data_IF_892875354616
#
_entry.id   IF_892875354616
#
_cell.length_a   1.000
_cell.length_b   1.000
_cell.length_c   1.000
_cell.angle_alpha   90.00
_cell.angle_beta   90.00
_cell.angle_gamma   90.00
#
_symmetry.space_group_name_H-M   'P 1'
#
loop_
_entity.id
_entity.type
_entity.pdbx_description
1 polymer ?
#
# COMPACT_ATOMS: atom_id res chain seq x y z
N UNK A 1 -6.01 4.87 -3.06
CA UNK A 1 -5.05 5.09 -4.22
C UNK A 1 -5.61 5.22 -5.59
N UNK A 2 -5.79 4.73 -6.22
CA UNK A 2 -6.41 4.41 -7.74
C UNK A 2 -7.65 5.55 -7.81
N UNK A 3 -8.82 5.27 -7.00
CA UNK A 3 -9.75 6.33 -6.77
C UNK A 3 -9.48 7.21 -6.70
N UNK A 4 -9.09 7.70 -5.84
CA UNK A 4 -8.31 9.06 -5.39
C UNK A 4 -8.12 9.62 -6.64
N UNK A 5 -6.65 9.25 -7.69
CA UNK A 5 -6.03 9.37 -8.63
C UNK A 5 -7.09 9.59 -9.80
N UNK A 6 -8.13 8.87 -9.80
CA UNK A 6 -9.58 9.10 -10.83
C UNK A 6 -10.14 10.15 -10.65
N UNK A 7 -10.06 10.60 -9.66
CA UNK A 7 -11.25 11.96 -9.04
C UNK A 7 -10.16 12.81 -9.39
N UNK A 8 -9.11 12.69 -9.04
CA UNK A 8 -8.21 14.45 -8.72
C UNK A 8 -7.84 14.82 -7.21
N UNK A 9 -8.31 13.65 -6.61
CA UNK A 9 -8.21 14.05 -5.28
C UNK A 9 -6.97 13.79 -4.81
N UNK A 10 -6.38 14.09 -4.06
CA UNK A 10 -4.62 14.29 -3.30
C UNK A 10 -5.05 12.72 -2.55
N UNK A 11 -4.21 12.46 -2.14
CA UNK A 11 -4.46 10.98 -1.12
C UNK A 11 -3.06 10.82 -0.37
N UNK A 12 -2.62 10.45 1.01
CA UNK A 12 -2.08 10.68 1.84
C UNK A 12 -1.93 9.34 2.70
N UNK A 13 -0.96 8.22 2.04
CA UNK A 13 -1.18 6.91 2.20
C UNK A 13 -0.54 6.27 4.16
N UNK A 14 -0.84 6.15 4.88
CA UNK A 14 -0.54 5.87 6.60
C UNK A 14 -0.19 4.23 6.71
N UNK A 15 0.91 3.88 7.06
CA UNK A 15 1.21 2.98 7.11
C UNK A 15 0.49 1.87 8.38
N UNK A 16 -0.52 0.76 8.05
CA UNK A 16 -1.22 0.25 9.56
C UNK A 16 -1.14 -0.23 10.40
N UNK A 17 0.49 -0.16 10.68
CA UNK A 17 1.19 -0.03 11.59
C UNK A 17 1.57 0.88 12.97
N UNK A 18 1.47 2.05 12.38
CA UNK A 18 1.60 3.24 13.19
C UNK A 18 0.85 3.88 14.44
N UNK A 19 1.09 4.54 15.47
CA UNK A 19 0.66 4.53 16.57
C UNK A 19 -0.40 5.14 16.10
N UNK A 20 -1.76 5.90 16.79
CA UNK A 20 -2.52 6.69 16.68
C UNK A 20 -1.79 8.57 16.70
N UNK A 21 -0.80 8.76 17.58
CA UNK A 21 0.07 9.72 17.38
C UNK A 21 0.23 10.55 16.23
N UNK A 22 0.71 8.99 15.45
CA UNK A 22 2.31 8.87 14.15
C UNK A 22 0.53 9.15 12.78
N UNK A 23 -0.71 8.89 13.24
CA UNK A 23 -1.50 8.66 12.45
C UNK A 23 -2.29 10.19 12.56
N UNK A 24 -3.01 11.14 13.20
CA UNK A 24 -3.25 12.37 13.75
C UNK A 24 -2.26 13.16 13.37
N UNK A 25 -1.00 13.00 13.69
CA UNK A 25 0.24 14.24 13.36
C UNK A 25 0.20 14.18 11.48
N UNK A 26 -0.42 13.22 10.70
CA UNK A 26 -0.46 13.52 9.07
C UNK A 26 -1.82 13.56 9.06
N UNK A 27 -2.79 13.38 9.71
CA UNK A 27 -4.06 13.86 9.03
C UNK A 27 -4.20 15.21 9.41
N UNK A 28 -3.44 15.71 10.18
CA UNK A 28 -3.78 17.49 10.62
C UNK A 28 -2.60 18.42 9.64
N UNK A 29 -1.40 17.47 9.17
CA UNK A 29 -0.31 18.61 8.60
C UNK A 29 -0.73 18.30 7.03
N UNK A 30 -1.54 17.10 6.56
CA UNK A 30 -2.11 17.42 5.00
C UNK A 30 -4.04 18.03 5.17
N UNK A 31 -4.06 18.40 6.36
CA UNK A 31 -5.65 18.86 6.60
C UNK A 31 -6.79 17.85 5.75
N UNK A 32 -6.41 16.60 6.25
CA UNK A 32 -7.26 15.86 5.47
C UNK A 32 -8.90 15.99 5.95
N UNK A 33 -9.79 15.89 5.14
CA UNK A 33 -11.14 16.13 5.90
C UNK A 33 -11.70 14.54 6.12
N UNK A 34 -10.80 13.60 4.97
CA UNK A 34 -11.37 12.18 5.13
C UNK A 34 -10.76 11.07 5.48
N UNK A 35 -11.24 10.44 6.22
CA UNK A 35 -10.42 8.99 6.35
C UNK A 35 -10.71 7.79 5.74
N UNK A 36 -9.71 6.85 5.67
CA UNK A 36 -10.68 5.51 4.52
C UNK A 36 -9.34 4.63 5.60
N UNK A 37 -10.37 3.31 6.06
CA UNK A 37 -9.95 2.55 7.50
C UNK A 37 -10.31 1.53 7.24
N UNK A 38 -10.26 0.21 7.82
CA UNK A 38 -10.69 -0.85 7.72
C UNK A 38 -11.28 -1.21 9.38
N UNK A 39 -11.97 -2.29 9.64
CA UNK A 39 -12.26 -2.60 10.96
C UNK A 39 -11.43 -2.64 11.62
N UNK A 40 -10.23 -4.25 10.67
CA UNK A 40 -9.22 -4.77 11.84
C UNK A 40 -7.92 -5.38 10.29
N UNK A 41 -6.92 -4.93 10.65
CA UNK A 41 -5.64 -5.59 9.48
C UNK A 41 -5.69 -7.23 10.17
N UNK A 42 -4.98 -7.91 9.37
CA UNK A 42 -4.41 -9.32 9.26
C UNK A 42 -2.84 -9.34 9.18
N UNK A 43 -2.23 -9.75 9.84
CA UNK A 43 -0.38 -9.81 10.14
C UNK A 43 -0.22 -10.74 10.63
N UNK A 44 -0.13 -12.10 9.76
CA UNK A 44 -0.10 -13.37 9.91
C UNK A 44 -0.91 -14.16 11.06
N UNK A 45 -0.53 -14.36 11.90
CA UNK A 45 -1.93 -14.61 12.84
C UNK A 45 -2.09 -13.40 14.21
N UNK A 46 -1.54 -12.16 13.84
CA UNK A 46 -1.83 -11.14 14.53
C UNK A 46 -3.52 -10.76 13.88
N UNK A 47 -4.21 -9.97 14.66
CA UNK A 47 -4.90 -9.08 14.14
C UNK A 47 -4.87 -7.40 14.89
N UNK A 48 -4.52 -6.32 14.19
CA UNK A 48 -4.30 -5.05 13.93
C UNK A 48 -5.42 -4.68 14.15
N UNK A 49 -5.83 -3.77 15.36
CA UNK A 49 -7.48 -3.00 15.77
C UNK A 49 -7.17 -1.67 14.85
N UNK A 50 -7.54 -1.98 13.55
CA UNK A 50 -6.99 -0.84 12.48
C UNK A 50 -8.06 0.77 13.01
N UNK A 51 -9.28 0.51 13.31
CA UNK A 51 -10.41 1.18 13.41
C UNK A 51 -10.38 1.74 14.74
N UNK A 52 -9.90 1.05 15.92
CA UNK A 52 -9.31 1.73 17.44
C UNK A 52 -8.45 2.71 17.18
N UNK A 53 -7.08 1.93 16.58
CA UNK A 53 -6.23 3.17 16.27
C UNK A 53 -6.63 4.78 15.79
N UNK A 54 -7.38 4.61 14.85
CA UNK A 54 -7.93 5.79 14.32
C UNK A 54 -8.77 6.25 14.94
N UNK A 55 -9.98 5.65 15.86
CA UNK A 55 -10.37 6.51 16.65
C UNK A 55 -9.83 7.02 17.81
N UNK A 56 -8.88 6.75 18.28
CA UNK A 56 -7.66 7.46 19.05
C UNK A 56 -7.08 8.70 18.37
N UNK A 57 -6.50 8.40 17.24
CA UNK A 57 -6.10 9.92 16.84
C UNK A 57 -6.97 10.26 15.80
N UNK A 58 -8.33 10.43 16.04
CA UNK A 58 -9.59 11.28 15.43
C UNK A 58 -9.66 12.28 16.48
N UNK A 59 -9.52 11.67 17.86
CA UNK A 59 -9.80 12.93 18.75
C UNK A 59 -9.38 14.00 18.31
N UNK A 60 -7.44 13.90 17.75
CA UNK A 60 -6.73 15.08 18.01
C UNK A 60 -7.07 15.85 16.06
N UNK A 61 -7.96 15.31 15.89
CA UNK A 61 -8.12 15.67 13.97
C UNK A 61 -9.45 16.20 14.29
N UNK A 62 -9.99 17.53 14.74
CA UNK A 62 -11.33 18.11 14.47
C UNK A 62 -11.89 18.09 12.88
N UNK A 63 -10.75 18.05 12.26
CA UNK A 63 -11.03 18.90 11.01
C UNK A 63 -12.05 17.78 9.82
N UNK A 64 -11.59 16.25 10.53
CA UNK A 64 -12.35 15.47 9.69
C UNK A 64 -13.39 15.14 9.80
N UNK A 65 -14.21 15.11 8.54
CA UNK A 65 -15.83 15.36 8.37
C UNK A 65 -16.33 13.68 8.34
N UNK A 66 -15.48 12.63 7.67
CA UNK A 66 -16.06 11.19 7.56
C UNK A 66 -14.89 10.23 7.48
N UNK A 67 -15.44 8.89 8.11
CA UNK A 67 -14.27 7.87 8.55
C UNK A 67 -14.73 7.21 7.42
N UNK A 68 -14.42 6.45 6.57
CA UNK A 68 -15.06 5.18 5.85
C UNK A 68 -14.83 4.30 6.13
N UNK A 69 -15.24 2.75 6.64
CA UNK A 69 -14.55 2.01 7.48
C UNK A 69 -14.79 0.51 6.13
N UNK A 70 -14.24 0.02 5.86
CA UNK A 70 -14.13 -1.12 5.18
C UNK A 70 -14.10 -2.48 6.16
N UNK A 71 -15.41 -3.34 5.59
CA UNK A 71 -15.50 -4.27 6.40
C UNK A 71 -14.57 -5.61 6.13
N UNK A 72 -13.51 -5.62 7.11
CA UNK A 72 -12.25 -7.15 6.57
C UNK A 72 -12.57 -8.33 7.62
N UNK A 73 -12.66 -8.22 8.82
CA UNK A 73 -12.84 -9.05 9.69
C UNK A 73 -14.47 -9.74 10.36
N UNK A 74 -14.76 -8.04 10.34
CA UNK A 74 -16.80 -8.60 10.42
C UNK A 74 -16.50 -8.35 12.34
N UNK A 75 -15.69 -8.68 13.04
CA UNK A 75 -15.82 -8.13 14.79
C UNK A 75 -16.55 -6.72 14.75
N UNK A 76 -16.73 -6.94 16.33
CA UNK A 76 -17.33 -5.84 16.79
C UNK A 76 -16.43 -4.32 16.93
N UNK A 77 -16.40 -3.11 16.37
CA UNK A 77 -15.71 -2.52 16.49
C UNK A 77 -16.56 -1.03 17.36
N UNK A 78 -15.84 -0.10 17.80
CA UNK A 78 -16.67 1.20 18.10
C UNK A 78 -17.27 1.60 17.09
N UNK A 79 -18.36 2.79 17.02
CA UNK A 79 -18.75 3.48 16.19
C UNK A 79 -19.62 4.47 16.26
N UNK A 80 -19.10 5.80 15.37
CA UNK A 80 -19.47 7.25 15.81
C UNK A 80 -20.40 7.59 15.04
N UNK A 81 -22.10 7.13 14.69
CA UNK A 81 -22.99 7.55 13.93
C UNK A 81 -22.83 8.64 13.22
N UNK A 82 -22.23 10.15 13.81
CA UNK A 82 -21.64 11.27 13.20
C UNK A 82 -20.99 10.89 12.19
N UNK A 83 -20.02 10.38 12.48
CA UNK A 83 -18.67 10.49 11.45
C UNK A 83 -18.22 9.06 10.36
N UNK A 84 -18.21 7.85 11.14
CA UNK A 84 -18.29 6.81 10.69
C UNK A 84 -19.40 6.26 9.32
N UNK A 85 -18.73 6.00 8.57
CA UNK A 85 -19.96 5.06 7.58
C UNK A 85 -18.98 3.56 6.79
N UNK A 86 -20.24 2.82 6.30
CA UNK A 86 -19.66 1.76 5.92
C UNK A 86 -19.19 1.89 4.48
N UNK A 87 -17.80 1.11 4.37
CA UNK A 87 -17.66 1.60 2.57
C UNK A 87 -18.25 1.08 1.82
N UNK A 88 -19.51 -0.21 2.33
CA UNK A 88 -20.18 -1.48 1.14
C UNK A 88 -21.43 -0.51 1.54
N UNK A 89 -21.86 0.27 2.62
CA UNK A 89 -23.34 1.04 2.14
C UNK A 89 -23.10 1.86 1.53
N UNK A 90 -21.91 2.72 1.66
CA UNK A 90 -21.74 4.01 0.47
C UNK A 90 -21.67 3.39 -1.07
N UNK A 91 -20.99 2.14 -1.97
CA UNK A 91 -20.87 1.91 -2.65
C UNK A 91 -22.30 1.26 -3.13
N UNK A 92 -23.22 1.00 -2.12
CA UNK A 92 -24.61 0.40 -2.61
C UNK A 92 -25.52 1.88 -3.70
N UNK A 93 -25.08 2.98 -3.18
CA UNK A 93 -25.89 4.48 -3.59
C UNK A 93 -25.14 5.32 -4.58
N UNK A 94 -24.26 4.33 -5.39
CA UNK A 94 -23.35 5.55 -6.27
C UNK A 94 -23.42 4.56 -7.32
N UNK A 95 -23.34 5.08 -9.01
CA UNK A 95 -22.81 4.67 -9.75
C UNK A 95 -21.65 4.02 -9.74
N UNK A 96 -21.28 2.92 -10.88
CA UNK A 96 -19.96 2.05 -10.70
C UNK A 96 -19.48 3.11 -12.30
N UNK A 97 -20.16 3.91 -12.78
CA UNK A 97 -19.13 5.32 -13.74
C UNK A 97 -19.02 6.30 -13.15
N UNK A 98 -17.22 6.08 -13.58
CA UNK A 98 -16.87 7.70 -12.92
C UNK A 98 -16.07 7.50 -14.34
N UNK A 99 -16.34 8.76 -14.54
CA UNK A 99 -15.26 9.36 -15.88
C UNK A 99 -13.44 9.82 -15.13
N UNK A 100 -12.55 9.74 -15.46
CA UNK A 100 -11.30 10.18 -15.05
C UNK A 100 -11.48 11.53 -15.28
N UNK A 101 -10.79 12.21 -14.27
CA UNK A 101 -10.66 13.76 -13.55
C UNK A 101 -9.51 14.32 -14.69
N UNK A 102 -9.45 15.32 -15.83
CA UNK A 102 -8.65 15.24 -16.52
C UNK A 102 -7.59 16.41 -15.63
N UNK A 103 -6.13 15.77 -15.53
CA UNK A 103 -5.26 16.57 -14.06
C UNK A 103 -3.87 17.08 -15.09
N UNK A 104 -3.49 18.26 -15.06
CA UNK A 104 -2.08 18.63 -15.31
C UNK A 104 -0.78 18.06 -15.46
N UNK A 105 0.17 17.88 -15.60
CA UNK A 105 1.17 17.37 -14.50
C UNK A 105 1.72 18.15 -13.66
N UNK A 106 1.79 18.93 -13.20
CA UNK A 106 2.15 19.82 -12.12
C UNK A 106 0.81 19.49 -10.55
N UNK A 107 -0.15 19.13 -11.27
CA UNK A 107 -1.57 19.08 -10.09
C UNK A 107 -0.62 17.79 -9.12
N UNK A 108 -1.08 17.69 -8.19
CA UNK A 108 -0.66 16.98 -7.09
C UNK A 108 -1.33 15.71 -6.81
N UNK A 109 -0.35 14.78 -6.53
CA UNK A 109 -0.98 13.21 -7.39
C UNK A 109 -1.28 13.00 -5.57
N UNK A 110 -0.18 13.00 -4.60
CA UNK A 110 0.12 12.11 -3.14
C UNK A 110 0.72 13.11 -2.27
N UNK A 111 0.38 12.77 -1.22
CA UNK A 111 1.70 13.23 -0.10
C UNK A 111 1.95 11.78 0.60
N UNK A 112 3.21 12.04 0.70
CA UNK A 112 3.93 10.58 1.03
C UNK A 112 4.91 11.37 2.38
N UNK A 113 5.05 10.66 4.02
CA UNK A 113 5.67 11.22 4.94
C UNK A 113 6.91 10.58 4.90
N UNK A 114 7.62 11.22 4.75
CA UNK A 114 9.16 10.36 5.22
C UNK A 114 9.74 11.10 6.71
N UNK A 115 10.67 9.70 7.07
CA UNK A 115 11.01 9.75 8.79
C UNK A 115 11.66 11.27 9.23
N UNK A 116 11.79 12.35 8.30
CA UNK A 116 12.68 13.37 8.05
C UNK A 116 13.91 13.61 9.23
N UNK A 117 15.03 14.46 9.00
CA UNK A 117 16.05 14.91 9.78
C UNK A 117 15.62 14.82 11.19
N UNK A 118 14.53 16.10 11.45
CA UNK A 118 14.72 16.55 12.34
C UNK A 118 13.59 15.84 13.85
N UNK A 119 13.34 14.41 13.02
CA UNK A 119 12.41 13.74 14.43
C UNK A 119 10.98 13.68 13.83
N UNK A 120 10.52 15.01 13.19
CA UNK A 120 9.32 15.24 12.56
C UNK A 120 8.94 14.53 11.04
N UNK A 121 8.07 13.64 11.07
CA UNK A 121 7.83 13.16 9.51
C UNK A 121 7.45 14.75 8.60
N UNK A 122 8.26 14.42 7.38
CA UNK A 122 7.87 15.74 6.62
C UNK A 122 7.20 14.72 5.68
N UNK A 123 5.95 15.54 4.99
CA UNK A 123 5.17 15.35 3.76
C UNK A 123 6.17 15.50 2.93
N UNK A 124 6.01 14.85 1.62
CA UNK A 124 6.50 15.33 0.11
C UNK A 124 5.58 15.05 -0.89
N UNK A 125 5.15 16.35 -1.20
CA UNK A 125 4.00 16.11 -2.61
C UNK A 125 4.56 15.85 -3.66
N UNK A 126 3.98 14.56 -4.52
CA UNK A 126 4.34 14.31 -5.83
C UNK A 126 3.39 14.45 -6.55
N UNK A 127 3.89 15.16 -7.35
CA UNK A 127 2.57 15.91 -8.79
C UNK A 127 2.86 14.53 -9.77
N UNK A 128 1.82 14.60 -10.51
CA UNK A 128 0.88 13.53 -11.61
C UNK A 128 1.89 13.47 -12.78
N UNK A 129 2.26 14.26 -13.53
CA UNK A 129 3.12 14.09 -14.72
C UNK A 129 4.36 13.43 -14.32
N UNK A 130 5.02 14.04 -13.69
CA UNK A 130 6.61 13.96 -13.20
C UNK A 130 6.86 12.37 -12.39
N UNK A 131 5.90 12.07 -11.93
CA UNK A 131 6.00 10.80 -10.94
C UNK A 131 5.44 9.59 -11.52
N UNK A 132 4.55 10.17 -12.33
CA UNK A 132 4.05 9.16 -13.34
C UNK A 132 5.05 8.40 -14.52
N UNK A 133 6.04 9.79 -15.40
CA UNK A 133 6.89 9.48 -15.49
C UNK A 133 7.78 8.60 -15.11
N UNK A 134 8.59 9.25 -14.21
CA UNK A 134 9.38 8.50 -13.52
C UNK A 134 8.74 6.70 -12.79
N UNK A 135 7.92 7.08 -12.65
CA UNK A 135 7.49 5.26 -12.34
C UNK A 135 7.11 4.63 -13.17
N UNK A 136 6.65 4.88 -13.95
CA UNK A 136 6.71 4.08 -15.34
C UNK A 136 7.94 3.78 -16.23
N UNK A 137 8.83 4.57 -16.23
CA UNK A 137 10.13 4.44 -16.75
C UNK A 137 11.28 3.18 -16.20
N UNK A 138 11.20 3.75 -15.02
CA UNK A 138 11.99 2.81 -14.38
C UNK A 138 11.51 1.35 -13.83
N UNK A 139 10.09 1.06 -13.63
CA UNK A 139 9.06 -0.05 -13.63
C UNK A 139 9.76 -0.91 -15.16
N UNK A 140 9.71 -0.37 -16.12
CA UNK A 140 9.71 -0.98 -17.90
C UNK A 140 11.61 -1.38 -17.87
N UNK A 141 11.95 -0.24 -17.54
CA UNK A 141 13.34 -0.45 -17.84
C UNK A 141 14.77 -1.04 -17.04
N UNK A 142 14.33 -0.67 -15.66
CA UNK A 142 15.22 -1.09 -14.60
C UNK A 142 14.35 -2.93 -14.06
N UNK A 143 13.58 -2.79 -14.42
CA UNK A 143 13.37 -4.15 -14.56
C UNK A 143 13.14 -5.13 -16.12
N UNK A 144 13.65 -4.33 -16.69
CA UNK A 144 13.44 -5.04 -17.94
C UNK A 144 11.83 -5.94 -18.38
N UNK A 145 10.84 -5.23 -17.75
CA UNK A 145 9.48 -6.12 -17.82
C UNK A 145 8.93 -5.98 -19.02
N UNK A 146 8.61 -7.23 -19.49
CA UNK A 146 7.80 -7.40 -21.06
C UNK A 146 6.52 -7.79 -20.68
N UNK A 147 6.11 -7.46 -21.97
CA UNK A 147 4.53 -7.84 -22.32
C UNK A 147 4.19 -9.50 -21.36
N UNK A 148 2.83 -9.70 -20.92
CA UNK A 148 3.11 -11.11 -19.78
C UNK A 148 3.75 -11.60 -19.47
N UNK A 149 4.49 -10.77 -18.51
CA UNK A 149 5.68 -11.16 -17.63
C UNK A 149 4.99 -11.17 -16.34
N UNK A 150 4.24 -11.75 -15.71
CA UNK A 150 3.64 -11.63 -13.83
C UNK A 150 5.18 -10.52 -13.44
N UNK A 151 4.36 -9.77 -12.53
CA UNK A 151 5.78 -9.11 -11.57
C UNK A 151 4.92 -8.88 -10.28
N UNK A 152 5.82 -9.39 -9.18
CA UNK A 152 5.49 -9.30 -8.04
C UNK A 152 6.61 -8.11 -7.46
N UNK A 153 5.84 -7.27 -6.51
CA UNK A 153 6.68 -6.49 -5.68
C UNK A 153 5.99 -6.50 -4.17
N UNK A 154 7.14 -7.27 -3.29
CA UNK A 154 6.15 -7.62 -2.08
C UNK A 154 6.55 -6.36 -0.36
N UNK A 155 6.44 -4.90 -1.12
CA UNK A 155 7.21 -3.61 -0.61
C UNK A 155 4.98 -3.53 -0.04
N UNK A 156 5.31 -2.42 0.61
CA UNK A 156 3.94 -2.06 1.62
C UNK A 156 3.66 -0.86 0.53
N UNK A 157 2.55 -0.57 0.74
CA UNK A 157 1.44 0.78 -0.05
C UNK A 157 1.97 1.89 0.32
N UNK A 158 2.02 1.68 2.22
CA UNK A 158 2.65 2.86 2.60
C UNK A 158 4.16 3.84 2.56
N UNK A 159 4.71 3.18 1.73
CA UNK A 159 6.22 3.52 1.45
C UNK A 159 6.21 3.44 0.25
N UNK A 160 7.32 4.84 -0.46
CA UNK A 160 7.37 4.95 -1.71
C UNK A 160 7.72 3.56 -2.60
N UNK A 161 8.06 3.09 -1.81
CA UNK A 161 8.62 1.56 -2.84
C UNK A 161 7.15 1.22 -3.29
N UNK A 162 6.06 0.86 -2.28
CA UNK A 162 5.21 0.42 -2.44
C UNK A 162 4.15 1.18 -3.38
N UNK A 163 4.23 2.80 -3.48
CA UNK A 163 3.28 3.62 -4.43
C UNK A 163 4.07 3.31 -5.67
N UNK A 164 5.32 3.85 -6.01
CA UNK A 164 6.03 3.33 -7.55
C UNK A 164 5.64 2.16 -7.80
N UNK A 165 6.26 0.62 -7.04
CA UNK A 165 6.64 -0.26 -7.90
C UNK A 165 5.34 -1.39 -7.48
N UNK A 166 4.58 -1.07 -6.40
CA UNK A 166 3.01 -2.60 -6.40
C UNK A 166 2.00 -1.53 -7.70
N UNK A 167 1.94 -0.23 -8.06
CA UNK A 167 0.76 0.43 -8.20
C UNK A 167 1.11 1.39 -8.72
N UNK A 168 1.42 2.36 -9.47
CA UNK A 168 1.86 3.02 -10.48
C UNK A 168 2.65 2.74 -11.29
N UNK A 169 3.86 2.40 -11.62
CA UNK A 169 4.65 1.51 -12.44
C UNK A 169 4.22 0.82 -12.87
N UNK A 170 3.78 -0.32 -12.24
CA UNK A 170 3.47 -1.80 -13.05
C UNK A 170 2.00 -1.00 -14.06
N UNK A 171 1.25 -0.99 -12.96
CA UNK A 171 -0.29 -0.50 -14.00
C UNK A 171 -0.62 0.20 -15.19
N UNK A 172 0.72 1.42 -15.09
CA UNK A 172 0.86 2.45 -15.84
C UNK A 172 1.44 1.39 -17.35
N UNK A 173 2.41 0.27 -16.83
CA UNK A 173 2.78 -0.71 -18.39
C UNK A 173 2.04 -1.53 -18.37
N UNK A 174 0.76 -1.54 -17.88
CA UNK A 174 -0.29 -2.80 -18.08
C UNK A 174 -0.04 -3.95 -17.63
N UNK A 175 1.18 -3.82 -17.02
CA UNK A 175 1.66 -5.45 -16.00
C UNK A 175 0.28 -5.87 -15.23
N UNK A 176 0.72 -7.46 -15.10
CA UNK A 176 -0.26 -8.31 -14.53
C UNK A 176 0.66 -8.01 -13.04
N UNK A 177 0.44 -7.59 -12.03
CA UNK A 177 0.70 -7.40 -10.76
C UNK A 177 0.61 -8.46 -9.88
N UNK A 178 1.31 -8.87 -8.43
CA UNK A 178 0.46 -9.84 -7.74
C UNK A 178 0.10 -8.91 -6.40
N UNK A 179 -1.05 -8.43 -5.65
CA UNK A 179 -0.94 -8.15 -4.65
C UNK A 179 -1.28 -9.13 -3.45
N UNK A 180 -0.39 -9.04 -2.83
CA UNK A 180 -0.31 -10.61 -1.72
C UNK A 180 -0.77 -9.26 0.01
N UNK A 181 -1.87 -9.51 0.37
CA UNK A 181 -1.62 -9.46 2.15
C UNK A 181 -1.39 -10.65 2.64
N UNK A 182 -0.14 -10.39 3.53
CA UNK A 182 0.89 -11.10 4.15
C UNK A 182 2.23 -11.04 4.74
N UNK A 183 2.73 -11.87 5.62
CA UNK A 183 4.28 -11.67 5.95
C UNK A 183 5.16 -12.66 5.38
N UNK A 184 6.64 -12.64 4.86
CA UNK A 184 6.99 -13.58 4.23
C UNK A 184 7.30 -14.56 5.33
N UNK A 185 7.21 -15.13 6.41
CA UNK A 185 7.54 -16.12 7.17
C UNK A 185 6.10 -16.64 7.32
N UNK A 186 4.91 -16.42 7.27
CA UNK A 186 3.78 -16.69 7.93
C UNK A 186 2.57 -17.37 6.39
N UNK A 187 2.02 -18.40 6.72
CA UNK A 187 2.40 -19.99 7.68
C UNK A 187 3.88 -20.30 7.85
N UNK A 188 4.60 -20.06 6.96
CA UNK A 188 6.35 -20.58 7.14
C UNK A 188 6.85 -20.14 6.19
N UNK A 189 7.81 -19.53 5.94
CA UNK A 189 9.15 -19.16 5.44
C UNK A 189 8.87 -19.72 4.01
N UNK A 190 8.45 -20.39 3.29
CA UNK A 190 8.22 -20.87 2.04
C UNK A 190 7.05 -20.38 1.46
N UNK A 191 5.96 -19.64 1.81
CA UNK A 191 4.90 -19.09 1.01
C UNK A 191 4.63 -18.18 0.20
N UNK A 192 6.43 -17.01 0.00
CA UNK A 192 6.54 -16.54 -1.25
C UNK A 192 7.08 -17.38 -2.02
N UNK A 193 7.87 -18.57 -1.89
CA UNK A 193 8.19 -19.39 -2.97
C UNK A 193 6.96 -20.25 -3.66
N UNK A 194 6.13 -20.59 -2.71
CA UNK A 194 4.43 -21.27 -3.68
C UNK A 194 3.89 -20.25 -4.12
N UNK A 195 4.08 -18.83 -3.70
CA UNK A 195 3.04 -17.82 -4.82
C UNK A 195 4.40 -17.38 -5.69
N UNK A 196 5.47 -17.59 -6.13
CA UNK A 196 6.33 -17.35 -7.02
C UNK A 196 5.59 -18.82 -7.91
N UNK A 197 5.83 -19.88 -7.61
CA UNK A 197 5.53 -20.91 -8.65
C UNK A 197 4.10 -20.92 -8.82
N UNK A 198 3.18 -21.15 -7.92
CA UNK A 198 1.93 -20.80 -8.57
C UNK A 198 1.44 -20.07 -9.55
N UNK A 199 1.69 -19.06 -9.32
CA UNK A 199 1.71 -17.99 -10.36
C UNK A 199 2.63 -17.46 -11.53
N UNK A 200 3.89 -18.25 -11.46
CA UNK A 200 5.04 -18.42 -12.38
C UNK A 200 5.10 -16.74 -12.57
N UNK A 201 5.63 -16.32 -11.63
CA UNK A 201 6.22 -15.11 -11.58
C UNK A 201 7.86 -14.74 -12.20
N UNK A 202 7.47 -13.74 -13.13
CA UNK A 202 8.62 -13.60 -13.57
C UNK A 202 9.99 -12.87 -13.46
N UNK A 203 8.69 -11.63 -12.45
CA UNK A 203 9.98 -10.75 -12.24
C UNK A 203 9.38 -10.52 -10.78
N UNK A 204 10.59 -10.47 -9.44
CA UNK A 204 10.07 -10.60 -8.13
C UNK A 204 11.14 -9.42 -7.35
N UNK A 205 10.30 -8.43 -6.76
CA UNK A 205 11.00 -7.75 -5.88
C UNK A 205 10.88 -7.61 -4.91
N UNK A 206 11.54 -7.35 -4.01
CA UNK A 206 11.65 -7.13 -2.40
C UNK A 206 12.52 -6.45 -1.54
N UNK A 207 12.20 -6.29 -0.25
CA UNK A 207 13.65 -5.65 0.40
C UNK A 207 14.36 -6.45 1.13
N UNK A 208 15.63 -6.17 0.90
CA UNK A 208 17.00 -6.74 1.44
C UNK A 208 16.61 -7.30 3.35
N UNK A 209 15.50 -6.75 3.63
CA UNK A 209 15.29 -7.21 4.99
C UNK A 209 14.28 -8.29 4.96
N UNK A 210 13.83 -8.63 4.23
CA UNK A 210 12.71 -9.41 4.15
C UNK A 210 13.39 -10.63 3.65
N UNK A 211 14.38 -10.30 2.62
CA UNK A 211 15.10 -11.92 2.25
C UNK A 211 16.00 -12.44 3.47
N UNK A 212 16.61 -11.32 4.45
CA UNK A 212 17.46 -11.55 5.56
C UNK A 212 16.70 -12.62 6.04
N UNK A 213 15.34 -12.23 6.94
CA UNK A 213 14.46 -12.55 7.66
C UNK A 213 14.22 -14.29 7.27
N UNK A 214 14.32 -14.16 5.74
CA UNK A 214 14.02 -15.72 5.43
C UNK A 214 14.80 -16.33 5.33
N UNK A 215 16.05 -16.06 4.98
CA UNK A 215 17.18 -16.61 5.17
C UNK A 215 17.59 -16.73 7.01
N UNK A 216 16.95 -16.23 7.51
CA UNK A 216 17.04 -16.89 9.59
C UNK A 216 16.19 -17.87 9.74
N UNK A 217 15.07 -18.10 8.97
CA UNK A 217 14.13 -18.63 8.82
C UNK A 217 14.51 -20.41 8.49
N UNK A 218 15.05 -20.45 7.30
CA UNK A 218 15.48 -22.00 6.42
C UNK A 218 16.96 -22.48 7.20
N UNK A 219 16.59 -23.41 7.69
CA UNK A 219 18.55 -23.84 8.11
C UNK A 219 18.85 -24.39 7.19
N UNK A 220 20.11 -23.64 7.07
CA UNK A 220 21.42 -23.76 5.42
C UNK A 220 21.29 -24.98 4.43
N UNK A 221 20.47 -25.91 4.85
CA UNK A 221 20.68 -26.99 4.01
C UNK A 221 19.60 -26.99 2.56
N UNK A 222 18.76 -26.02 2.41
CA UNK A 222 18.04 -25.77 1.30
C UNK A 222 18.08 -24.72 0.12
N UNK A 223 18.82 -23.83 0.71
CA UNK A 223 19.04 -22.55 -0.08
C UNK A 223 20.34 -22.53 -1.18
N UNK A 224 20.36 -23.84 -1.47
CA UNK A 224 22.07 -23.81 -2.54
C UNK A 224 20.44 -23.38 -3.90
N UNK A 225 21.17 -22.07 -4.42
CA UNK A 225 20.33 -21.78 -5.76
C UNK A 225 21.26 -22.96 -6.62
N UNK A 226 20.61 -23.44 -7.57
CA UNK A 226 21.27 -23.88 -8.97
C UNK A 226 21.75 -23.05 -9.54
N UNK A 227 22.82 -23.04 -9.64
CA UNK A 227 23.69 -22.29 -10.03
C UNK A 227 23.76 -23.71 -11.21
N UNK A 228 23.39 -23.27 -12.47
CA UNK A 228 23.35 -24.30 -13.38
C UNK A 228 24.56 -23.69 -14.50
N UNK A 229 25.81 -24.06 -14.00
CA UNK A 229 26.77 -23.68 -14.71
C UNK A 229 27.13 -24.16 -15.61
N UNK A 230 25.91 -23.66 -17.16
CA UNK A 230 26.74 -24.06 -18.19
C UNK A 230 28.18 -24.23 -18.78
N UNK A 231 28.74 -25.17 -18.56
CA UNK A 231 30.02 -25.25 -19.06
C UNK A 231 30.34 -25.11 -20.72
#
# INVERSE_FOLDING_TARGET
>A
MLACARIGAVHSIIFGGFSPNAISGRINDCESDYVITQDEGLRGEKVIPMKSNVDEALVDCPNVKKCVVVKRTGNRINWDERRDVWYHELTKKVSNKCDPEEMNAEDPLFILYTSGSTGKPKGVMHTTGGYMVYASMTHQYIFNYKPKDIYWCTADIGWVTGHSYIIYGPLSNGATTIMFEGIPTYPDSSRWWQIVDKYKVNIFYTAPTAIRALMRAVSYTHLRAHETYDH
#
